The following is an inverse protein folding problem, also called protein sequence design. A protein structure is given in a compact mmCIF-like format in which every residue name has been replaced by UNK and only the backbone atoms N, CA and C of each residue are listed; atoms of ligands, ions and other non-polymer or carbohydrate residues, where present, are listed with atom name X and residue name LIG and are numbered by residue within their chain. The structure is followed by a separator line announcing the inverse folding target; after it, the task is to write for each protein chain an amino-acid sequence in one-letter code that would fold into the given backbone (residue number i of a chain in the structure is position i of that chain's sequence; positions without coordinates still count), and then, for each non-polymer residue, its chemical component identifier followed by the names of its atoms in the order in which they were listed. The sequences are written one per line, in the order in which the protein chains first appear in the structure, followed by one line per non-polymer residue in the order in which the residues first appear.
data_IF_435668104932
#
_entry.id   IF_435668104932
#
_cell.length_a   1.000
_cell.length_b   1.000
_cell.length_c   1.000
_cell.angle_alpha   90.00
_cell.angle_beta   90.00
_cell.angle_gamma   90.00
#
_symmetry.space_group_name_H-M   'P 1'
#
loop_
_entity.id
_entity.type
_entity.pdbx_description
1 polymer ?
#
# COMPACT_ATOMS: atom_id res chain seq x y z
N UNK A 1 2.85 28.18 13.23
CA UNK A 1 2.76 28.44 13.63
C UNK A 1 2.18 27.31 13.71
N UNK A 2 1.20 26.75 13.80
CA UNK A 2 0.32 25.94 14.04
C UNK A 2 0.58 24.61 13.39
N UNK A 3 0.57 24.92 12.82
CA UNK A 3 0.97 23.50 12.29
C UNK A 3 1.21 22.67 13.23
N UNK A 4 1.05 22.90 14.26
CA UNK A 4 1.30 22.08 15.06
C UNK A 4 0.38 20.96 15.35
N UNK A 5 -1.00 21.32 15.50
CA UNK A 5 -1.99 20.06 15.49
C UNK A 5 -1.98 19.11 15.11
N UNK A 6 -1.65 19.47 13.57
CA UNK A 6 -1.91 18.47 12.77
C UNK A 6 -0.97 17.66 13.31
N UNK A 7 0.19 17.86 13.88
CA UNK A 7 0.91 16.86 14.17
C UNK A 7 0.60 15.22 15.01
N UNK A 8 -0.36 16.06 15.46
CA UNK A 8 -1.51 15.13 16.60
C UNK A 8 -2.16 13.79 15.68
N UNK A 9 -2.69 14.30 14.70
CA UNK A 9 -2.99 13.66 14.40
C UNK A 9 -2.32 12.68 13.05
N UNK A 10 -1.21 12.83 12.69
CA UNK A 10 -0.51 11.92 12.18
C UNK A 10 0.08 11.00 12.97
N UNK A 11 0.20 11.00 14.45
CA UNK A 11 0.49 10.21 15.36
C UNK A 11 -0.37 9.27 15.17
N UNK A 12 -1.79 9.08 14.67
CA UNK A 12 -2.74 8.19 14.80
C UNK A 12 -2.91 7.29 13.21
N UNK A 13 -2.53 8.27 12.40
CA UNK A 13 -2.83 7.90 10.78
C UNK A 13 -1.92 7.35 10.34
N UNK A 14 -2.30 6.16 9.21
CA UNK A 14 -0.89 5.19 8.71
C UNK A 14 0.02 6.08 7.42
N UNK A 15 0.90 6.05 7.79
CA UNK A 15 1.71 6.45 6.26
C UNK A 15 1.51 5.93 4.77
N UNK A 16 0.71 6.71 4.30
CA UNK A 16 1.20 6.19 2.99
C UNK A 16 2.15 5.12 1.77
N UNK A 17 1.78 4.08 1.77
CA UNK A 17 2.43 3.03 0.93
C UNK A 17 2.81 3.69 -0.21
N UNK A 18 3.94 4.80 -0.55
CA UNK A 18 4.00 5.16 -1.47
C UNK A 18 4.75 4.16 -2.90
N UNK A 19 5.49 2.92 -2.23
CA UNK A 19 6.12 2.14 -3.24
C UNK A 19 5.04 1.81 -3.47
N UNK A 20 3.82 1.12 -2.97
CA UNK A 20 2.88 0.61 -4.03
C UNK A 20 2.09 1.41 -4.67
N UNK A 21 1.96 2.52 -4.39
CA UNK A 21 1.04 3.30 -5.43
C UNK A 21 2.34 3.95 -6.53
N UNK A 22 3.76 4.18 -6.60
CA UNK A 22 4.54 4.16 -7.73
C UNK A 22 4.52 3.42 -8.63
N UNK A 23 4.51 1.64 -7.89
CA UNK A 23 4.53 0.98 -8.80
C UNK A 23 3.36 0.60 -9.43
N UNK A 24 1.93 0.71 -9.00
CA UNK A 24 0.86 0.91 -9.85
C UNK A 24 0.72 2.00 -10.89
N UNK A 25 1.04 3.13 -10.67
CA UNK A 25 1.28 4.47 -11.17
C UNK A 25 1.98 4.15 -12.71
N UNK A 26 3.28 3.60 -12.40
CA UNK A 26 4.21 3.58 -13.56
C UNK A 26 3.73 2.13 -14.37
N UNK A 27 2.75 1.12 -13.67
CA UNK A 27 2.36 0.42 -14.61
C UNK A 27 0.88 0.92 -15.49
N UNK A 28 0.22 1.87 -15.48
CA UNK A 28 -1.16 2.63 -15.63
C UNK A 28 -2.07 1.84 -15.41
N UNK A 29 -1.99 1.24 -13.89
CA UNK A 29 -3.14 0.95 -13.59
C UNK A 29 -3.88 1.78 -12.15
N UNK A 30 -5.23 1.41 -11.95
CA UNK A 30 -5.86 1.95 -11.81
C UNK A 30 -6.05 0.75 -9.95
N UNK A 31 -6.43 1.46 -8.73
CA UNK A 31 -6.39 0.46 -7.65
C UNK A 31 -7.36 -0.65 -8.37
N UNK A 32 -8.67 -0.49 -9.03
CA UNK A 32 -8.94 -1.56 -9.61
C UNK A 32 -8.74 -2.53 -9.93
N UNK A 33 -7.91 -2.18 -11.08
CA UNK A 33 -7.22 -2.67 -12.20
C UNK A 33 -6.23 -3.66 -11.45
N UNK A 34 -5.28 -3.22 -10.89
CA UNK A 34 -4.59 -3.93 -9.60
C UNK A 34 -5.24 -4.97 -8.92
N UNK A 35 -6.46 -4.57 -8.53
CA UNK A 35 -6.79 -5.43 -7.55
C UNK A 35 -7.78 -6.65 -8.38
N UNK A 36 -7.92 -6.41 -9.90
CA UNK A 36 -8.60 -7.33 -10.67
C UNK A 36 -7.03 -8.58 -10.84
N UNK A 37 -6.23 -7.64 -11.29
CA UNK A 37 -4.78 -8.79 -11.20
C UNK A 37 -4.76 -9.52 -10.55
N UNK A 38 -4.26 -8.84 -9.07
CA UNK A 38 -3.67 -9.62 -8.24
C UNK A 38 -4.69 -10.42 -7.42
N UNK A 39 -6.21 -10.71 -7.74
CA UNK A 39 -7.48 -11.58 -7.33
C UNK A 39 -7.87 -10.58 -5.87
N UNK A 40 -8.08 -9.52 -5.72
CA UNK A 40 -8.28 -8.84 -4.57
C UNK A 40 -9.37 -7.76 -4.64
N UNK A 41 -9.94 -7.29 -3.97
CA UNK A 41 -10.72 -6.51 -4.36
C UNK A 41 -9.69 -5.09 -4.00
N UNK A 42 -10.78 -4.01 -4.70
CA UNK A 42 -10.54 -2.68 -5.01
C UNK A 42 -10.39 -1.84 -3.39
N UNK A 43 -11.06 -2.55 -2.86
CA UNK A 43 -10.73 -1.76 -1.39
C UNK A 43 -10.02 -2.36 -0.57
N UNK A 44 -9.01 -3.44 -1.09
CA UNK A 44 -8.07 -4.11 -0.14
C UNK A 44 -6.87 -3.73 -1.01
N UNK A 45 -6.75 -2.95 -2.10
CA UNK A 45 -5.63 -2.10 -2.43
C UNK A 45 -5.70 -0.91 -2.26
N UNK A 46 -6.55 -0.15 -1.65
CA UNK A 46 -7.06 1.30 -1.76
C UNK A 46 -6.55 0.97 -0.19
N UNK A 47 -6.96 0.10 0.50
CA UNK A 47 -6.22 0.46 2.40
C UNK A 47 -4.85 -0.15 2.32
N UNK A 48 -4.24 -0.38 1.32
CA UNK A 48 -2.46 -1.19 1.70
C UNK A 48 -1.99 0.09 1.00
N UNK A 49 -2.77 1.27 0.07
CA UNK A 49 -1.54 1.98 -0.46
C UNK A 49 -2.04 3.73 0.93
N UNK A 50 -3.04 3.04 1.37
CA UNK A 50 -2.99 4.00 2.72
C UNK A 50 -2.18 3.74 3.83
N UNK A 51 -1.97 2.84 3.82
CA UNK A 51 -0.42 2.33 4.53
C UNK A 51 -0.89 1.41 5.43
N UNK A 52 -1.95 0.61 5.46
CA UNK A 52 -2.11 -0.77 6.36
C UNK A 52 -2.15 -1.93 5.63
N UNK A 53 -1.08 -2.79 6.58
CA UNK A 53 -0.33 -3.58 6.22
C UNK A 53 -1.44 -4.72 5.58
N UNK A 54 -1.53 -5.43 4.40
CA UNK A 54 -2.54 -6.45 4.30
C UNK A 54 -1.87 -7.53 4.78
N UNK A 55 -2.46 -8.98 5.07
CA UNK A 55 -1.90 -9.94 5.11
C UNK A 55 -1.34 -10.63 3.83
N UNK A 56 -0.38 -11.31 4.61
CA UNK A 56 0.80 -12.08 3.95
C UNK A 56 0.36 -12.47 2.31
N UNK A 57 -1.10 -13.20 2.54
CA UNK A 57 -1.51 -13.46 1.01
C UNK A 57 -1.39 -12.69 0.36
N UNK A 58 -2.16 -11.59 0.79
CA UNK A 58 -2.34 -10.17 0.19
C UNK A 58 -1.58 -9.72 -0.70
N UNK A 59 -0.46 -9.61 0.69
CA UNK A 59 1.04 -8.87 -0.02
C UNK A 59 1.89 -9.71 -1.06
N UNK A 60 1.45 -10.78 -1.38
CA UNK A 60 2.09 -12.22 -1.99
C UNK A 60 0.96 -11.40 -3.53
N UNK A 61 0.09 -11.64 -3.24
CA UNK A 61 -0.56 -11.45 -4.82
C UNK A 61 -0.12 -10.00 -5.15
N UNK A 62 -0.12 -9.12 -4.40
CA UNK A 62 0.05 -7.94 -5.13
C UNK A 62 1.35 -7.42 -5.71
N UNK A 63 2.27 -8.01 -4.96
CA UNK A 63 3.29 -8.26 -5.13
C UNK A 63 3.94 -9.29 -6.67
N UNK A 64 3.24 -10.22 -6.55
CA UNK A 64 3.74 -11.10 -8.01
C UNK A 64 3.21 -10.31 -9.30
N UNK A 65 2.28 -9.56 -9.01
CA UNK A 65 1.79 -8.46 -10.23
C UNK A 65 2.96 -7.75 -11.06
N UNK A 66 3.91 -7.64 -9.77
CA UNK A 66 4.91 -6.57 -10.39
C UNK A 66 6.11 -7.81 -10.23
N UNK A 67 5.87 -8.61 -10.18
CA UNK A 67 7.45 -9.40 -10.25
C UNK A 67 8.55 -9.41 -8.88
N UNK A 68 7.70 -9.25 -8.06
CA UNK A 68 8.44 -8.16 -6.83
C UNK A 68 8.10 -9.50 -5.23
N UNK A 69 8.99 -9.57 -4.33
CA UNK A 69 9.12 -9.94 -3.51
C UNK A 69 8.24 -9.13 -2.16
N UNK A 70 7.44 -9.44 -1.43
CA UNK A 70 6.53 -8.53 -0.46
C UNK A 70 7.33 -8.07 0.10
N UNK A 71 8.53 -7.98 0.77
CA UNK A 71 9.73 -7.31 1.30
C UNK A 71 10.23 -5.86 0.96
N UNK A 72 9.93 -6.80 -1.14
CA UNK A 72 10.03 -4.47 -1.77
C UNK A 72 9.36 -3.67 -1.60
N UNK A 73 7.95 -4.30 -0.99
CA UNK A 73 6.60 -3.13 -0.79
C UNK A 73 6.25 -3.01 0.25
N UNK A 74 6.59 -3.99 1.30
CA UNK A 74 6.18 -4.24 2.66
C UNK A 74 7.79 -4.51 3.54
N UNK A 75 8.83 -3.56 3.66
CA UNK A 75 9.48 -3.57 4.47
C UNK A 75 9.25 -3.75 6.18
N UNK A 76 9.84 -4.89 6.41
CA UNK A 76 9.85 -5.26 8.00
C UNK A 76 9.50 -3.82 8.69
N UNK A 77 10.44 -2.46 8.95
CA UNK A 77 10.15 -2.08 9.59
C UNK A 77 8.39 -1.55 9.48
N UNK A 78 8.20 -1.17 8.14
CA UNK A 78 6.92 -0.61 7.82
C UNK A 78 5.85 -1.56 8.40
N UNK A 79 6.12 -2.61 8.95
CA UNK A 79 5.32 -3.34 9.72
C UNK A 79 5.21 -4.04 10.92
N UNK A 80 5.82 -2.81 11.64
CA UNK A 80 5.89 -3.20 13.20
C UNK A 80 4.53 -2.18 13.70
#
# INVERSE_FOLDING_TARGET
MPLTPTKTRATTRKTPNRSLQSLRINEGLSPNDLAYRAGISGNTVRLAEAGYTPSPRVQFAIARVFGLAPLDIWPLEAQR
#
